data_IF_106953169060
#
_entry.id   IF_106953169060
#
_cell.length_a   1.000
_cell.length_b   1.000
_cell.length_c   1.000
_cell.angle_alpha   90.00
_cell.angle_beta   90.00
_cell.angle_gamma   90.00
#
_symmetry.space_group_name_H-M   'P 1'
#
loop_
_entity.id
_entity.type
_entity.pdbx_description
1 polymer ?
#
# COMPACT_ATOMS: atom_id res chain seq x y z
N UNK A 1 12.95 15.66 6.31
CA UNK A 1 14.25 15.48 6.32
C UNK A 1 14.46 14.08 5.08
N UNK A 2 15.56 14.54 4.73
CA UNK A 2 16.19 13.46 3.83
C UNK A 2 17.48 12.96 4.48
N UNK A 3 17.89 11.94 4.40
CA UNK A 3 19.41 11.26 4.95
C UNK A 3 20.06 10.99 3.69
N UNK A 4 21.29 11.19 3.41
CA UNK A 4 22.21 10.97 2.79
C UNK A 4 22.96 10.00 3.18
N UNK A 5 23.50 8.76 2.52
CA UNK A 5 24.39 7.72 2.86
C UNK A 5 25.69 8.47 2.73
N UNK A 6 25.43 8.43 1.57
CA UNK A 6 27.20 9.10 0.69
C UNK A 6 27.78 10.65 1.80
N UNK A 7 26.84 11.55 2.36
CA UNK A 7 27.30 12.67 2.97
C UNK A 7 27.41 12.32 4.73
N UNK A 8 26.50 11.13 4.61
CA UNK A 8 26.58 11.28 5.98
C UNK A 8 25.73 11.87 7.13
N UNK A 9 24.85 12.89 6.46
CA UNK A 9 23.96 13.96 6.60
C UNK A 9 22.65 14.04 6.61
N UNK A 10 21.81 14.75 6.79
CA UNK A 10 20.21 14.67 7.26
C UNK A 10 20.44 16.63 6.06
N UNK A 11 19.64 16.37 5.21
CA UNK A 11 19.29 17.65 4.54
C UNK A 11 18.18 17.86 4.65
N UNK A 12 17.47 19.32 4.96
CA UNK A 12 16.03 19.71 5.00
C UNK A 12 15.87 20.37 3.55
N UNK A 13 14.62 19.61 3.05
CA UNK A 13 13.90 19.80 2.26
C UNK A 13 12.78 21.18 2.63
N UNK A 14 13.34 22.35 2.77
CA UNK A 14 12.22 23.15 3.40
C UNK A 14 11.29 23.46 1.79
N UNK A 15 10.05 22.84 2.05
CA UNK A 15 9.29 23.36 0.94
C UNK A 15 7.49 24.09 2.09
N UNK A 16 7.81 24.92 2.07
CA UNK A 16 6.33 25.73 2.61
C UNK A 16 5.04 24.63 3.23
N UNK A 17 4.87 24.40 2.35
CA UNK A 17 3.45 23.93 1.50
C UNK A 17 3.08 22.41 2.41
N UNK A 18 4.19 21.91 2.82
CA UNK A 18 3.90 20.37 3.21
C UNK A 18 3.41 20.26 4.73
N UNK A 19 3.70 21.35 5.29
CA UNK A 19 3.38 21.10 7.00
C UNK A 19 1.39 21.48 7.05
N UNK A 20 0.90 22.02 6.14
CA UNK A 20 -0.46 21.89 5.81
C UNK A 20 -0.95 20.45 5.58
N UNK A 21 -0.41 19.58 4.82
CA UNK A 21 -1.01 18.30 4.78
C UNK A 21 -0.93 17.25 6.05
N UNK A 22 -1.48 16.99 6.82
CA UNK A 22 -1.55 15.44 7.69
C UNK A 22 -1.80 14.49 6.98
N UNK A 23 0.22 14.16 6.63
CA UNK A 23 0.24 12.53 6.26
C UNK A 23 -0.65 11.85 6.82
N UNK A 24 -1.20 10.72 6.24
CA UNK A 24 -1.86 9.19 6.99
C UNK A 24 -0.67 8.84 7.75
N UNK A 25 -1.05 8.04 8.41
CA UNK A 25 -0.64 7.25 9.70
C UNK A 25 -0.05 5.87 9.19
N UNK A 26 -0.12 5.61 7.75
CA UNK A 26 -0.37 4.76 6.75
C UNK A 26 1.15 4.78 5.76
N UNK A 27 1.41 3.54 5.30
CA UNK A 27 2.60 3.27 4.68
C UNK A 27 2.86 4.57 3.59
N UNK A 28 4.25 4.33 3.89
CA UNK A 28 4.57 5.40 2.06
C UNK A 28 5.40 4.55 1.48
N UNK A 29 5.08 4.29 -0.26
CA UNK A 29 6.18 3.64 -0.76
C UNK A 29 6.67 4.21 -2.08
N UNK A 30 7.98 3.65 -2.34
CA UNK A 30 8.96 4.37 -2.97
C UNK A 30 8.50 3.14 -4.56
N UNK A 31 8.38 4.19 -5.70
CA UNK A 31 8.46 4.14 -7.22
C UNK A 31 9.30 4.75 -7.76
N UNK A 32 9.61 4.68 -8.63
CA UNK A 32 10.24 5.48 -10.25
C UNK A 32 10.80 6.51 -9.35
N UNK A 33 11.83 6.04 -8.04
CA UNK A 33 12.84 7.24 -8.06
C UNK A 33 12.13 8.70 -6.94
N UNK A 34 10.70 7.90 -6.86
CA UNK A 34 9.99 9.01 -5.72
C UNK A 34 9.52 8.02 -4.43
N UNK A 35 9.23 9.09 -3.91
CA UNK A 35 8.14 8.44 -2.60
C UNK A 35 6.56 9.13 -2.38
N UNK A 36 5.91 8.21 -2.00
CA UNK A 36 4.62 8.60 -1.98
C UNK A 36 3.95 8.68 -0.63
N UNK A 37 3.14 9.66 -0.82
CA UNK A 37 2.88 9.53 0.94
C UNK A 37 0.91 10.38 0.73
N UNK A 38 0.13 9.24 1.46
CA UNK A 38 -1.44 9.04 1.35
C UNK A 38 -1.75 10.31 2.44
N UNK A 39 -2.71 10.76 2.13
CA UNK A 39 -2.74 12.45 3.03
C UNK A 39 -4.19 12.60 3.29
N UNK A 40 -4.40 12.96 4.62
CA UNK A 40 -6.50 13.01 4.77
C UNK A 40 -7.12 14.15 4.10
N UNK A 41 -6.38 14.50 3.29
CA UNK A 41 -7.23 15.37 2.07
C UNK A 41 -7.72 14.06 0.94
N UNK A 42 -7.69 13.43 1.08
CA UNK A 42 -7.50 12.22 -0.23
C UNK A 42 -7.12 12.70 -1.73
N UNK A 43 -5.49 12.93 -1.01
CA UNK A 43 -4.67 13.06 -2.14
C UNK A 43 -2.82 12.23 -1.85
N UNK A 44 -2.45 12.17 -2.94
CA UNK A 44 -0.70 11.41 -2.34
C UNK A 44 -0.32 12.19 -2.92
N UNK A 45 0.50 12.59 -1.74
CA UNK A 45 1.94 13.86 -2.00
C UNK A 45 2.82 12.22 -2.64
N UNK A 46 3.73 13.39 -3.88
CA UNK A 46 5.17 12.50 -4.09
C UNK A 46 5.88 13.41 -4.26
N UNK A 47 7.43 13.16 -3.74
CA UNK A 47 8.28 14.14 -3.23
C UNK A 47 9.22 12.68 -4.50
N UNK A 48 10.36 13.79 -5.49
CA UNK A 48 11.08 13.12 -6.42
C UNK A 48 12.35 13.07 -5.80
N UNK A 49 13.26 12.33 -5.44
CA UNK A 49 14.15 12.26 -4.33
C UNK A 49 15.49 12.56 -5.05
N UNK A 50 15.27 12.44 -6.43
CA UNK A 50 16.71 13.55 -7.26
C UNK A 50 16.51 14.91 -7.47
N UNK A 51 15.39 15.33 -8.34
CA UNK A 51 15.43 16.61 -8.13
C UNK A 51 14.72 17.81 -7.00
N UNK A 52 14.22 17.04 -6.22
CA UNK A 52 13.61 17.11 -4.88
C UNK A 52 12.17 18.15 -5.06
N UNK A 53 12.09 18.01 -5.99
CA UNK A 53 10.10 18.37 -6.12
C UNK A 53 9.11 17.29 -6.03
N UNK A 54 7.91 18.14 -5.84
CA UNK A 54 7.16 17.67 -5.47
C UNK A 54 5.73 17.78 -6.02
N UNK A 55 4.85 16.92 -5.72
CA UNK A 55 3.47 16.83 -6.75
C UNK A 55 2.49 16.33 -6.24
N UNK A 56 1.13 17.00 -6.57
CA UNK A 56 -0.43 16.18 -5.82
C UNK A 56 -1.11 14.74 -7.09
N UNK A 57 -1.21 13.79 -6.16
CA UNK A 57 -2.00 12.96 -7.41
C UNK A 57 -3.12 12.90 -6.61
N UNK A 58 -4.45 13.19 -7.36
CA UNK A 58 -5.71 12.76 -6.33
C UNK A 58 -5.80 10.98 -6.40
N UNK A 59 -6.71 11.06 -5.28
CA UNK A 59 -7.01 9.49 -5.28
C UNK A 59 -7.85 8.95 -5.82
N UNK A 60 -8.42 7.86 -6.79
CA UNK A 60 -9.36 7.18 -6.68
C UNK A 60 -10.56 8.03 -6.35
N UNK A 61 -11.59 8.08 -7.62
CA UNK A 61 -12.70 8.87 -7.37
C UNK A 61 -14.18 8.13 -6.02
N UNK A 62 -14.51 8.84 -5.40
CA UNK A 62 -15.06 7.81 -3.72
C UNK A 62 -14.46 7.07 -3.30
N UNK A 63 -12.67 7.04 -2.78
CA UNK A 63 -11.82 6.39 -2.06
C UNK A 63 -11.91 7.91 -1.27
N UNK A 64 -12.29 7.78 -0.11
CA UNK A 64 -12.40 9.38 0.91
C UNK A 64 -10.78 8.75 1.70
N UNK A 65 -9.27 9.51 2.13
CA UNK A 65 -9.07 9.18 3.24
C UNK A 65 -8.96 10.08 4.69
N UNK A 66 -10.25 10.58 4.81
CA UNK A 66 -10.13 11.50 6.08
C UNK A 66 -9.99 10.95 7.42
N UNK A 67 -10.17 9.55 7.40
CA UNK A 67 -10.00 8.70 8.70
C UNK A 67 -8.64 8.21 8.49
N UNK A 68 -7.50 8.61 7.28
CA UNK A 68 -6.37 7.97 7.71
C UNK A 68 -5.99 6.18 6.58
N UNK A 69 -7.59 5.74 6.45
CA UNK A 69 -7.60 4.23 6.32
C UNK A 69 -7.32 3.87 4.87
N UNK A 70 -7.08 4.65 3.91
CA UNK A 70 -6.60 4.34 2.73
C UNK A 70 -4.76 4.44 2.34
N UNK A 71 -4.53 3.61 2.32
CA UNK A 71 -2.97 2.16 2.01
C UNK A 71 -2.45 2.44 0.41
N UNK A 72 -1.57 2.63 0.13
CA UNK A 72 -0.95 2.35 -1.05
C UNK A 72 0.27 1.07 -1.00
N UNK A 73 0.73 1.44 -2.39
CA UNK A 73 1.86 0.18 -2.60
C UNK A 73 2.13 -0.06 -4.34
N UNK A 74 2.82 -0.57 -4.13
CA UNK A 74 3.49 -1.01 -5.67
C UNK A 74 3.14 -2.70 -5.84
N UNK A 75 2.97 -2.94 -7.13
CA UNK A 75 3.05 -3.71 -7.39
C UNK A 75 3.10 -3.56 -9.67
N UNK A 76 3.99 -4.69 -10.30
CA UNK A 76 4.47 -4.64 -11.33
C UNK A 76 4.65 -2.69 -12.28
N UNK A 77 5.50 -2.27 -11.27
CA UNK A 77 6.03 -0.98 -11.17
C UNK A 77 4.75 -0.02 -11.32
N UNK A 78 3.83 -0.33 -10.97
CA UNK A 78 2.44 0.99 -10.87
C UNK A 78 2.26 1.10 -9.23
N UNK A 79 1.53 2.18 -9.21
CA UNK A 79 0.89 2.26 -7.82
C UNK A 79 -0.41 2.15 -8.03
N UNK A 80 -0.16 1.12 -6.36
CA UNK A 80 -1.67 1.08 -6.08
C UNK A 80 -2.30 2.12 -5.15
N UNK A 81 -3.53 1.71 -4.49
CA UNK A 81 -4.12 2.50 -3.68
C UNK A 81 -5.26 1.09 -3.05
N UNK A 82 -5.73 0.90 -1.59
CA UNK A 82 -6.60 0.45 -1.43
C UNK A 82 -6.97 0.63 -0.03
N UNK A 83 -8.48 0.52 0.20
CA UNK A 83 -9.38 0.75 1.57
C UNK A 83 -10.28 -0.57 1.70
N UNK A 84 -10.63 -0.51 2.57
CA UNK A 84 -11.62 -1.69 3.00
C UNK A 84 -13.10 -1.05 3.88
N UNK A 85 -14.39 -1.16 2.84
CA UNK A 85 -15.53 -0.17 3.89
C UNK A 85 -15.84 -0.84 4.30
N UNK A 86 -16.48 -0.55 5.26
CA UNK A 86 -17.48 -0.99 6.15
C UNK A 86 -18.85 -0.80 5.65
N UNK A 87 -19.62 -1.70 4.84
CA UNK A 87 -20.60 -1.86 4.20
C UNK A 87 -21.60 -3.21 4.28
N UNK A 88 -21.17 -4.03 5.37
CA UNK A 88 -22.09 -5.59 6.13
C UNK A 88 -20.91 -6.17 5.73
N UNK A 89 -20.06 -5.98 4.99
CA UNK A 89 -19.63 -7.24 4.18
C UNK A 89 -17.93 -7.17 4.19
N UNK A 90 -17.58 -6.17 4.52
CA UNK A 90 -16.07 -5.41 4.43
C UNK A 90 -15.35 -6.04 3.31
N UNK A 91 -16.51 -4.49 2.20
CA UNK A 91 -15.42 -4.63 0.74
C UNK A 91 -14.25 -3.98 0.80
N UNK A 92 -13.23 -4.76 0.17
CA UNK A 92 -12.00 -4.22 -0.23
C UNK A 92 -11.76 -3.95 -1.51
N UNK A 93 -11.33 -2.41 -1.92
CA UNK A 93 -11.63 -1.81 -3.79
C UNK A 93 -10.01 -1.76 -3.62
N UNK A 94 -9.94 -2.33 -4.75
CA UNK A 94 -8.01 -2.27 -5.23
C UNK A 94 -7.96 -1.34 -6.30
N UNK A 95 -7.47 -0.37 -6.41
CA UNK A 95 -6.82 0.77 -7.33
C UNK A 95 -5.75 0.65 -8.65
N UNK A 96 -5.74 0.69 -9.33
CA UNK A 96 -3.79 1.06 -9.57
C UNK A 96 -4.35 2.72 -10.80
N UNK A 97 -3.56 3.01 -10.72
CA UNK A 97 -2.54 4.22 -11.26
C UNK A 97 -2.06 3.69 -12.27
N UNK A 98 -3.58 4.58 -13.57
CA UNK A 98 -3.00 4.11 -15.12
C UNK A 98 -1.24 4.37 -15.68
N UNK A 99 -1.69 6.01 -15.57
CA UNK A 99 -0.47 7.38 -15.68
C UNK A 99 -0.61 7.93 -14.73
N UNK A 100 0.66 8.49 -14.26
CA UNK A 100 1.24 9.63 -13.44
C UNK A 100 0.49 10.97 -13.99
N UNK A 101 0.79 11.04 -15.48
CA UNK A 101 0.52 12.14 -15.79
C UNK A 101 -0.95 13.14 -16.11
N UNK A 102 -1.82 11.80 -16.15
CA UNK A 102 -3.05 11.83 -15.99
C UNK A 102 -3.55 11.90 -15.05
N UNK A 103 -3.19 11.07 -14.13
CA UNK A 103 -3.56 11.19 -12.39
C UNK A 103 -5.21 10.19 -12.56
N UNK A 104 -5.21 8.87 -13.41
CA UNK A 104 -6.23 8.46 -13.72
C UNK A 104 -5.85 6.93 -12.79
N UNK A 105 -7.09 6.91 -12.31
CA UNK A 105 -7.02 5.40 -11.63
C UNK A 105 -8.27 4.47 -12.32
N UNK A 106 -8.15 3.41 -12.27
CA UNK A 106 -8.88 1.65 -12.73
C UNK A 106 -8.60 1.13 -11.92
N UNK A 107 -10.31 0.65 -11.39
CA UNK A 107 -10.93 -0.14 -10.14
C UNK A 107 -10.11 -1.47 -11.02
N UNK A 108 -9.31 -2.32 -10.20
CA UNK A 108 -8.50 -3.82 -10.39
C UNK A 108 -9.30 -4.54 -9.89
N UNK A 109 -10.18 -4.71 -8.66
CA UNK A 109 -10.64 -5.86 -7.76
C UNK A 109 -10.77 -5.03 -6.85
N UNK A 110 -12.63 -5.67 -6.65
CA UNK A 110 -13.48 -5.28 -5.27
C UNK A 110 -13.83 -6.82 -4.54
N UNK A 111 -13.74 -7.04 -3.69
CA UNK A 111 -14.19 -8.44 -2.97
C UNK A 111 -14.28 -8.28 -1.61
N UNK A 112 -15.31 -8.94 -0.76
CA UNK A 112 -15.64 -8.71 0.31
C UNK A 112 -15.42 -9.62 0.92
N UNK A 113 -14.37 -8.86 2.17
CA UNK A 113 -13.04 -9.75 2.73
C UNK A 113 -14.21 -10.90 3.92
N UNK A 114 -15.19 -10.65 4.08
CA UNK A 114 -16.20 -11.51 4.84
C UNK A 114 -16.40 -12.91 4.50
N UNK A 115 -16.02 -12.77 2.61
CA UNK A 115 -16.83 -13.49 1.76
C UNK A 115 -14.78 -14.93 2.38
N UNK A 116 -14.17 -13.67 1.92
CA UNK A 116 -12.76 -14.75 1.66
C UNK A 116 -12.04 -15.38 2.98
N UNK A 117 -12.52 -15.12 3.95
CA UNK A 117 -12.39 -15.15 5.78
C UNK A 117 -13.21 -16.50 5.89
N UNK A 118 -14.71 -16.43 5.40
CA UNK A 118 -15.75 -17.37 5.81
C UNK A 118 -16.21 -16.69 7.03
N UNK A 119 -17.67 -17.73 7.17
CA UNK A 119 -18.47 -16.98 7.66
C UNK A 119 -18.25 -17.15 9.27
N UNK A 120 -17.43 -18.13 9.93
CA UNK A 120 -17.05 -18.23 11.00
C UNK A 120 -16.28 -17.32 11.58
N UNK A 121 -15.59 -16.03 11.38
CA UNK A 121 -15.48 -14.99 11.53
C UNK A 121 -16.10 -14.17 12.34
N UNK A 122 -17.67 -14.45 11.91
CA UNK A 122 -18.66 -13.04 12.49
C UNK A 122 -18.54 -12.72 13.97
N UNK A 123 -17.83 -12.86 14.68
CA UNK A 123 -17.51 -12.57 16.60
C UNK A 123 -17.83 -11.01 15.81
N UNK A 124 -18.20 -9.94 16.66
CA UNK A 124 -18.50 -8.75 16.85
C UNK A 124 -16.65 -8.54 16.79
N UNK A 125 -17.07 -7.19 15.68
CA UNK A 125 -15.48 -6.44 15.72
C UNK A 125 -14.48 -7.04 14.98
N UNK A 126 -15.14 -7.46 13.67
CA UNK A 126 -13.87 -8.32 12.44
C UNK A 126 -13.12 -7.03 12.34
N UNK A 127 -11.74 -6.42 12.20
CA UNK A 127 -11.02 -6.16 11.06
C UNK A 127 -10.28 -6.62 11.00
N UNK A 128 -10.99 -6.15 9.56
CA UNK A 128 -9.86 -6.58 8.18
C UNK A 128 -8.99 -5.64 8.26
N UNK A 129 -7.31 -6.55 7.57
CA UNK A 129 -6.45 -5.16 7.15
C UNK A 129 -6.55 -6.33 5.70
N UNK A 130 -5.45 -5.38 5.00
CA UNK A 130 -4.88 -5.88 3.64
C UNK A 130 -3.05 -5.00 4.01
N UNK A 131 -2.48 -5.96 4.23
CA UNK A 131 -0.61 -5.51 4.53
C UNK A 131 0.11 -5.71 3.59
N UNK A 132 -0.31 -6.34 2.60
CA UNK A 132 0.71 -6.63 1.76
C UNK A 132 0.19 -6.79 0.56
N UNK A 133 0.93 -6.10 -1.08
CA UNK A 133 0.60 -6.57 -2.30
C UNK A 133 1.75 -7.13 -2.98
N UNK A 134 2.01 -8.25 -3.73
CA UNK A 134 2.74 -8.60 -3.78
C UNK A 134 3.63 -7.63 -5.31
N UNK A 135 4.82 -7.71 -5.19
CA UNK A 135 5.48 -6.67 -6.32
C UNK A 135 5.81 -6.93 -7.53
N UNK A 136 5.59 -8.12 -8.07
CA UNK A 136 5.47 -8.63 -9.73
C UNK A 136 4.08 -9.27 -9.59
N UNK A 137 3.29 -9.73 -8.88
CA UNK A 137 1.65 -10.77 -9.35
C UNK A 137 0.53 -9.76 -8.72
N UNK A 138 -0.14 -9.94 -8.75
CA UNK A 138 -1.73 -9.89 -8.66
C UNK A 138 -2.19 -10.41 -7.78
N UNK A 139 -1.46 -10.35 -6.52
CA UNK A 139 -1.48 -11.52 -5.10
C UNK A 139 -1.69 -10.41 -4.00
N UNK A 140 -2.31 -10.34 -3.35
CA UNK A 140 -2.46 -9.55 -1.86
C UNK A 140 -2.85 -10.34 -0.81
N UNK A 141 -2.06 -9.93 0.09
CA UNK A 141 -2.44 -10.68 1.65
C UNK A 141 -3.21 -9.89 2.75
N UNK A 142 -4.00 -10.13 3.14
CA UNK A 142 -4.87 -10.16 4.04
C UNK A 142 -4.77 -11.00 5.60
N UNK A 143 -5.29 -10.37 6.26
CA UNK A 143 -5.49 -11.27 7.74
C UNK A 143 -6.85 -10.37 8.47
N UNK A 144 -7.63 -11.16 8.84
CA UNK A 144 -8.92 -10.70 10.25
C UNK A 144 -8.40 -9.98 11.76
N UNK A 145 -6.71 -10.04 11.63
CA UNK A 145 -5.82 -8.97 12.89
C UNK A 145 -6.46 -10.15 14.20
N UNK A 146 -6.92 -11.29 13.83
CA UNK A 146 -7.30 -12.46 14.95
C UNK A 146 -6.62 -13.84 14.74
N UNK A 147 -7.00 -14.22 13.75
CA UNK A 147 -6.27 -16.27 13.43
C UNK A 147 -6.08 -16.32 12.04
N UNK A 148 -6.59 -15.73 10.84
CA UNK A 148 -6.12 -16.05 9.84
C UNK A 148 -5.54 -15.29 9.12
N UNK A 149 -4.64 -15.59 8.04
CA UNK A 149 -3.90 -14.83 7.26
C UNK A 149 -4.18 -16.05 5.97
N UNK A 150 -4.29 -14.87 4.87
CA UNK A 150 -4.77 -15.45 3.10
C UNK A 150 -3.62 -14.60 2.63
N UNK A 151 -3.82 -15.20 1.42
CA UNK A 151 -3.17 -14.45 -0.13
C UNK A 151 -4.64 -14.53 -1.09
N UNK A 152 -4.15 -13.53 -2.09
CA UNK A 152 -5.27 -13.93 -2.66
C UNK A 152 -5.27 -13.08 -4.22
N UNK A 153 -5.01 -14.45 -5.09
CA UNK A 153 -4.78 -14.11 -6.42
C UNK A 153 -5.73 -13.38 -7.13
N UNK A 154 -6.21 -12.16 -7.27
CA UNK A 154 -6.26 -11.09 -8.30
C UNK A 154 -7.25 -11.88 -9.36
N UNK A 155 -6.13 -12.45 -10.37
CA UNK A 155 -6.22 -12.85 -11.60
C UNK A 155 -7.30 -14.23 -11.65
N UNK A 156 -6.98 -15.10 -10.70
CA UNK A 156 -7.89 -16.29 -10.75
C UNK A 156 -8.77 -16.69 -9.79
N UNK A 157 -8.56 -15.11 -9.13
CA UNK A 157 -9.95 -15.00 -7.76
C UNK A 157 -9.62 -16.28 -6.89
N UNK A 158 -8.31 -16.73 -6.56
CA UNK A 158 -8.44 -18.42 -5.95
C UNK A 158 -7.31 -17.35 -4.07
N UNK A 159 -8.38 -18.02 -3.10
CA UNK A 159 -8.23 -18.06 -2.01
C UNK A 159 -6.81 -18.86 -1.23
N UNK A 160 -5.79 -18.54 -0.78
CA UNK A 160 -4.94 -19.60 0.14
C UNK A 160 -4.82 -18.98 1.39
N UNK A 161 -4.98 -20.26 2.17
CA UNK A 161 -4.87 -20.04 3.85
C UNK A 161 -3.38 -20.05 4.14
N UNK A 162 -2.41 -19.21 5.05
CA UNK A 162 -1.09 -18.78 4.95
C UNK A 162 -0.68 -19.14 5.99
N UNK A 163 -2.01 -19.01 7.37
CA UNK A 163 -1.53 -19.67 8.77
C UNK A 163 -3.44 -19.10 9.18
N UNK A 164 -3.62 -20.09 9.83
CA UNK A 164 -5.20 -20.33 10.76
C UNK A 164 -4.82 -20.59 12.51
N UNK A 165 -3.60 -20.19 12.66
CA UNK A 165 -3.20 -20.90 14.05
C UNK A 165 -3.59 -18.98 15.00
N UNK A 166 -3.69 -18.04 14.73
CA UNK A 166 -3.70 -16.57 15.40
C UNK A 166 -2.38 -16.20 15.51
N UNK A 167 -1.40 -16.98 15.39
CA UNK A 167 0.53 -16.58 15.90
C UNK A 167 0.73 -15.71 14.77
N UNK A 168 0.29 -15.32 14.00
CA UNK A 168 0.67 -14.44 13.28
C UNK A 168 -0.25 -12.71 12.52
N UNK A 169 0.23 -11.83 13.52
CA UNK A 169 -1.10 -11.05 13.49
C UNK A 169 -0.66 -10.04 12.32
N UNK A 170 0.75 -9.82 12.23
CA UNK A 170 0.77 -8.62 10.79
C UNK A 170 2.44 -9.65 10.39
N UNK A 171 2.49 -9.41 8.95
CA UNK A 171 3.88 -9.30 7.94
C UNK A 171 4.14 -8.16 7.08
N UNK A 172 5.56 -7.97 7.20
CA UNK A 172 5.61 -7.12 6.58
C UNK A 172 6.14 -7.36 5.11
N UNK A 173 5.70 -7.25 3.85
CA UNK A 173 6.35 -7.62 2.64
C UNK A 173 8.02 -7.78 2.63
N UNK A 174 8.74 -8.49 2.63
CA UNK A 174 10.02 -8.69 2.67
C UNK A 174 10.50 -8.18 1.10
N UNK A 175 10.72 -7.28 0.87
CA UNK A 175 11.08 -6.83 -0.81
C UNK A 175 12.91 -7.47 -0.58
N UNK A 176 13.27 -8.73 -1.13
CA UNK A 176 14.72 -8.94 -1.12
C UNK A 176 15.60 -7.73 -1.87
N UNK A 177 16.39 -7.07 -1.32
CA UNK A 177 17.40 -6.08 -1.73
C UNK A 177 18.22 -7.34 -2.42
N UNK A 178 18.50 -7.42 -3.16
CA UNK A 178 19.21 -8.17 -4.39
C UNK A 178 20.70 -7.61 -4.67
N UNK A 179 21.32 -7.20 -3.67
CA UNK A 179 22.36 -6.11 -4.23
C UNK A 179 23.31 -7.32 -4.95
N UNK A 180 23.18 -7.10 -6.24
CA UNK A 180 24.36 -8.26 -7.43
C UNK A 180 25.32 -8.28 -6.78
N UNK A 181 25.98 -8.79 -6.27
CA UNK A 181 27.74 -9.33 -6.04
C UNK A 181 27.86 -9.23 -7.00
N UNK A 182 29.21 -7.94 -7.17
CA UNK A 182 29.84 -8.01 -8.04
C UNK A 182 30.91 -9.01 -8.16
N UNK A 183 30.79 -10.35 -9.07
CA UNK A 183 31.95 -10.88 -8.84
C UNK A 183 33.09 -10.66 -9.95
N UNK A 184 34.06 -9.49 -8.98
CA UNK A 184 35.30 -9.41 -9.10
C UNK A 184 36.06 -10.81 -8.14
N UNK A 185 35.83 -11.44 -9.13
CA UNK A 185 37.38 -12.56 -9.92
C UNK A 185 38.09 -12.21 -10.39
N UNK A 186 39.56 -11.40 -9.76
CA UNK A 186 40.75 -12.01 -10.50
C UNK A 186 41.56 -11.42 -9.48
#
# INVERSE_FOLDING_TARGET
MVYSSDTGGWTLTEHNDFSTYSISYFESTFLNNTMHFPTRYSEIVTVDMERKDWRKIKMPRGMTNEYGDVSIGKSQGRLFAWHIKDQGDYQLSIWVLENYDSGKWTLKCTVSCSKLFGTDCRENYESYSMFAIHPECNLIFLTDNKKKTLSYDMDNQEVHIICATGDFLEGLPYTPSFVEWTSDGH
#
